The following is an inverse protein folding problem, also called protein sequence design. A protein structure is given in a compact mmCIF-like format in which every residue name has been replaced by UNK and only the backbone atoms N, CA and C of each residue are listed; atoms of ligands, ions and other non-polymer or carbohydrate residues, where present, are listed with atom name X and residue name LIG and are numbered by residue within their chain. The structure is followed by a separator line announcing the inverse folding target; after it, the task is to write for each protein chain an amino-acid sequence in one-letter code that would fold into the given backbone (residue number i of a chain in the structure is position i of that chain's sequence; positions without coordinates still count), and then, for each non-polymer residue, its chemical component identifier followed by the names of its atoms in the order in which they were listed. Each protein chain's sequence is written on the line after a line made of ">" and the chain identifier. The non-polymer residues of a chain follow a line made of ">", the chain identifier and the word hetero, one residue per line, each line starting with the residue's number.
data_IF_468053818898
#
_entry.id   IF_468053818898
#
_cell.length_a   1.000
_cell.length_b   1.000
_cell.length_c   1.000
_cell.angle_alpha   90.00
_cell.angle_beta   90.00
_cell.angle_gamma   90.00
#
_symmetry.space_group_name_H-M   'P 1'
#
loop_
_entity.id
_entity.type
_entity.pdbx_description
1 polymer ?
#
# COMPACT_ATOMS: atom_id res chain seq x y z
N UNK A 1 -22.65 -2.19 -47.13
CA UNK A 1 -22.57 -2.30 -45.51
C UNK A 1 -24.03 -1.08 -45.00
N UNK A 2 -25.14 -1.79 -44.40
CA UNK A 2 -26.13 -1.56 -44.15
C UNK A 2 -26.10 -0.40 -43.42
N UNK A 3 -27.26 0.51 -43.67
CA UNK A 3 -26.96 2.15 -42.78
C UNK A 3 -27.41 1.87 -41.62
N UNK A 4 -27.95 1.03 -41.07
CA UNK A 4 -28.03 0.44 -39.59
C UNK A 4 -26.14 0.54 -39.08
N UNK A 5 -25.99 -0.67 -39.65
CA UNK A 5 -24.38 -0.81 -39.13
C UNK A 5 -23.52 0.42 -39.46
N UNK A 6 -23.38 1.18 -40.10
CA UNK A 6 -22.70 2.52 -40.41
C UNK A 6 -23.13 3.34 -39.00
N UNK A 7 -24.41 3.63 -38.58
CA UNK A 7 -24.78 3.99 -37.15
C UNK A 7 -24.35 3.62 -36.02
N UNK A 8 -24.51 2.51 -36.04
CA UNK A 8 -23.85 1.51 -34.49
C UNK A 8 -22.26 1.56 -34.45
N UNK A 9 -21.43 1.24 -35.82
CA UNK A 9 -20.12 1.78 -36.10
C UNK A 9 -19.91 3.30 -35.24
N UNK A 10 -20.44 4.00 -35.98
CA UNK A 10 -20.08 5.74 -35.83
C UNK A 10 -20.41 5.39 -34.38
N UNK A 11 -21.64 5.26 -33.64
CA UNK A 11 -22.12 5.46 -32.20
C UNK A 11 -21.41 4.93 -31.21
N UNK A 12 -20.47 3.53 -31.49
CA UNK A 12 -19.44 3.01 -30.67
C UNK A 12 -18.16 3.96 -30.94
N UNK A 13 -17.92 4.42 -31.86
CA UNK A 13 -16.43 5.43 -32.48
C UNK A 13 -16.58 6.62 -31.40
N UNK A 14 -17.79 7.64 -31.46
CA UNK A 14 -17.71 8.18 -30.53
C UNK A 14 -17.70 7.98 -29.28
N UNK A 15 -18.19 6.85 -29.07
CA UNK A 15 -18.58 6.57 -27.51
C UNK A 15 -17.11 5.98 -26.82
N UNK A 16 -16.41 5.12 -27.48
CA UNK A 16 -14.80 5.20 -27.67
C UNK A 16 -14.34 6.01 -27.14
N UNK A 17 -14.16 7.13 -28.03
CA UNK A 17 -13.50 8.75 -28.32
C UNK A 17 -13.52 9.24 -26.77
N UNK A 18 -15.35 9.62 -26.75
CA UNK A 18 -15.45 10.19 -25.73
C UNK A 18 -15.15 9.46 -24.08
N UNK A 19 -14.86 8.10 -24.07
CA UNK A 19 -14.52 7.61 -22.61
C UNK A 19 -13.08 7.89 -22.78
N UNK A 20 -12.31 7.49 -23.51
CA UNK A 20 -11.02 7.95 -23.67
C UNK A 20 -10.26 9.38 -23.37
N UNK A 21 -11.47 10.59 -24.26
CA UNK A 21 -11.03 11.35 -23.49
C UNK A 21 -11.28 11.96 -21.71
N UNK A 22 -12.48 11.44 -21.42
CA UNK A 22 -12.56 11.77 -20.08
C UNK A 22 -11.60 10.60 -19.35
N UNK A 23 -11.08 9.22 -19.88
CA UNK A 23 -10.11 8.36 -19.07
C UNK A 23 -8.54 9.81 -18.91
N UNK A 24 -8.29 9.79 -20.38
CA UNK A 24 -7.23 10.96 -20.12
C UNK A 24 -7.20 12.24 -19.41
N UNK A 25 -8.53 13.22 -19.19
CA UNK A 25 -8.61 14.13 -18.08
C UNK A 25 -8.44 13.73 -16.93
N UNK A 26 -9.05 12.93 -16.50
CA UNK A 26 -9.18 12.05 -14.71
C UNK A 26 -8.07 11.58 -14.50
N UNK A 27 -7.11 11.01 -15.56
CA UNK A 27 -5.58 10.36 -14.88
C UNK A 27 -4.58 11.78 -15.10
N UNK A 28 -5.24 12.60 -15.77
CA UNK A 28 -4.28 14.31 -15.18
C UNK A 28 -4.40 14.65 -14.34
N UNK A 29 -5.80 14.80 -14.34
CA UNK A 29 -6.39 15.09 -12.80
C UNK A 29 -6.06 14.66 -11.28
N UNK A 30 -5.68 13.27 -11.24
CA UNK A 30 -5.25 12.36 -10.38
C UNK A 30 -3.78 12.78 -10.09
N UNK A 31 -3.17 13.26 -11.12
CA UNK A 31 -1.35 13.32 -11.01
C UNK A 31 -1.18 14.72 -10.02
N UNK A 32 -2.16 15.76 -10.53
CA UNK A 32 -2.25 16.68 -10.11
C UNK A 32 -2.41 16.56 -8.59
N UNK A 33 -3.42 16.39 -8.22
CA UNK A 33 -3.99 16.14 -7.02
C UNK A 33 -2.97 15.58 -6.28
N UNK A 34 -2.63 14.08 -6.02
CA UNK A 34 -1.30 13.20 -5.95
C UNK A 34 -0.19 14.51 -5.35
N UNK A 35 0.06 15.13 -6.61
CA UNK A 35 0.97 15.84 -6.17
C UNK A 35 0.91 17.20 -5.05
N UNK A 36 0.10 17.92 -5.23
CA UNK A 36 -0.66 18.62 -4.64
C UNK A 36 -0.86 18.02 -3.05
N UNK A 37 -1.40 16.87 -3.10
CA UNK A 37 -1.61 16.70 -1.26
C UNK A 37 -0.34 15.97 -0.80
N UNK A 38 0.74 15.40 -1.55
CA UNK A 38 1.82 15.12 -0.90
C UNK A 38 3.04 16.61 -0.35
N UNK A 39 2.34 17.81 -1.08
CA UNK A 39 3.21 18.81 -1.00
C UNK A 39 2.52 19.67 0.10
N UNK A 40 1.11 19.59 0.63
CA UNK A 40 0.34 19.93 1.59
C UNK A 40 1.09 19.30 3.13
N UNK A 41 1.33 17.44 3.00
CA UNK A 41 2.05 17.80 4.42
C UNK A 41 2.96 17.74 5.22
N UNK A 42 3.37 18.06 5.76
CA UNK A 42 4.61 18.94 6.73
C UNK A 42 5.41 17.57 7.49
N UNK A 43 4.68 16.48 7.63
CA UNK A 43 5.56 15.31 8.43
C UNK A 43 5.63 14.60 7.54
N UNK A 44 5.15 14.29 6.34
CA UNK A 44 5.54 13.11 5.10
C UNK A 44 5.80 13.77 4.55
N UNK A 45 7.00 13.12 3.40
CA UNK A 45 7.92 13.82 2.09
C UNK A 45 7.71 12.51 1.41
N UNK A 46 7.61 12.62 -0.08
CA UNK A 46 8.06 11.43 -1.05
C UNK A 46 9.06 12.26 -1.98
N UNK A 47 10.16 12.05 -2.08
CA UNK A 47 10.94 11.91 -3.35
C UNK A 47 10.87 10.82 -4.78
N UNK A 48 10.49 11.08 -5.52
CA UNK A 48 10.92 9.92 -6.97
C UNK A 48 11.36 10.15 -8.14
N UNK A 49 11.61 9.36 -8.87
CA UNK A 49 12.19 10.23 -10.08
C UNK A 49 11.39 10.09 -11.27
N UNK A 50 10.48 9.52 -11.08
CA UNK A 50 9.27 9.65 -12.06
C UNK A 50 8.04 9.34 -11.89
N UNK A 51 6.91 10.11 -12.08
CA UNK A 51 5.72 9.57 -11.67
C UNK A 51 5.11 9.25 -13.12
N UNK A 52 4.12 7.75 -13.27
CA UNK A 52 3.76 7.71 -14.13
C UNK A 52 2.09 7.11 -14.21
N UNK A 53 1.72 7.60 -14.92
CA UNK A 53 -0.22 7.47 -14.62
C UNK A 53 -1.05 6.59 -16.11
N UNK A 54 -1.14 5.96 -15.36
CA UNK A 54 -1.54 4.33 -16.36
C UNK A 54 -3.20 3.58 -16.04
N UNK A 55 -3.55 2.44 -16.68
CA UNK A 55 -4.30 1.74 -15.99
C UNK A 55 -5.36 1.81 -16.99
N UNK A 56 -5.27 2.53 -18.42
CA UNK A 56 -6.62 2.67 -19.16
C UNK A 56 -6.87 0.90 -19.84
N UNK A 57 -8.02 0.85 -20.30
CA UNK A 57 -9.38 1.60 -19.95
C UNK A 57 -10.16 1.52 -18.75
N UNK A 58 -9.60 0.51 -17.82
CA UNK A 58 -10.56 0.00 -16.71
C UNK A 58 -9.76 0.66 -15.33
N UNK A 59 -9.04 1.06 -14.78
CA UNK A 59 -8.56 1.33 -14.03
C UNK A 59 -7.54 2.67 -13.71
N UNK A 60 -7.47 3.25 -13.07
CA UNK A 60 -6.40 4.97 -12.86
C UNK A 60 -5.08 4.46 -12.17
N UNK A 61 -4.20 4.39 -12.39
CA UNK A 61 -2.85 3.80 -11.77
C UNK A 61 -1.96 5.02 -11.81
N UNK A 62 -0.92 5.26 -10.26
CA UNK A 62 -0.06 5.91 -10.49
C UNK A 62 0.97 5.50 -10.17
N UNK A 63 1.92 4.96 -11.02
CA UNK A 63 3.22 4.52 -10.04
C UNK A 63 4.20 5.70 -10.47
N UNK A 64 5.57 5.12 -9.30
CA UNK A 64 6.35 6.31 -8.66
C UNK A 64 7.55 5.17 -8.97
N UNK A 65 8.37 6.01 -9.59
CA UNK A 65 9.63 5.01 -9.96
C UNK A 65 11.28 5.41 -8.60
N UNK A 66 11.34 4.87 -8.05
CA UNK A 66 12.65 4.80 -7.24
C UNK A 66 11.92 5.95 -6.08
N UNK A 67 11.09 5.45 -5.60
CA UNK A 67 9.96 6.46 -4.23
C UNK A 67 11.14 5.76 -3.30
N UNK A 68 11.22 7.51 -2.31
CA UNK A 68 11.92 7.50 -1.01
C UNK A 68 10.71 8.59 -0.36
N UNK A 69 10.38 7.76 0.62
CA UNK A 69 9.65 8.45 1.49
C UNK A 69 10.38 8.67 3.04
N UNK A 70 9.42 9.26 3.87
CA UNK A 70 10.05 9.71 4.70
C UNK A 70 9.10 10.31 6.11
N UNK A 71 8.97 9.98 7.07
CA UNK A 71 7.74 10.61 7.72
C UNK A 71 8.39 10.32 9.17
N UNK A 72 8.12 11.92 10.06
CA UNK A 72 8.71 12.31 10.93
C UNK A 72 7.96 13.04 11.81
N UNK A 73 7.36 12.57 13.12
CA UNK A 73 6.79 12.98 14.01
C UNK A 73 7.51 12.80 15.80
N UNK A 74 7.61 13.90 16.27
CA UNK A 74 8.44 13.95 17.07
C UNK A 74 9.94 13.12 17.39
N UNK A 75 10.43 11.80 18.16
CA UNK A 75 11.18 10.89 18.08
C UNK A 75 11.36 10.00 17.04
N UNK A 76 10.13 10.14 16.49
CA UNK A 76 10.26 8.80 15.16
C UNK A 76 10.43 8.90 14.25
N UNK A 77 11.20 8.48 13.87
CA UNK A 77 11.71 8.54 12.50
C UNK A 77 11.32 7.36 11.36
N UNK A 78 10.44 7.42 10.49
CA UNK A 78 10.01 6.07 9.31
C UNK A 78 10.38 6.23 8.16
N UNK A 79 11.91 5.63 7.58
CA UNK A 79 11.95 6.02 6.13
C UNK A 79 11.61 4.68 5.12
N UNK A 80 11.53 4.88 3.94
CA UNK A 80 11.22 3.69 3.14
C UNK A 80 11.98 3.99 1.86
N UNK A 81 12.15 2.75 1.21
CA UNK A 81 12.68 3.28 -0.30
C UNK A 81 12.23 1.88 -0.86
N UNK A 82 11.69 1.91 -2.43
CA UNK A 82 11.41 0.76 -3.41
C UNK A 82 11.97 1.20 -4.93
N UNK A 83 12.02 0.21 -4.90
CA UNK A 83 12.51 0.86 -6.79
C UNK A 83 11.36 1.05 -7.55
N UNK A 84 9.77 0.23 -7.19
CA UNK A 84 8.48 1.09 -8.34
C UNK A 84 7.30 0.68 -7.00
N UNK A 85 6.24 1.87 -6.87
CA UNK A 85 5.50 1.50 -6.13
C UNK A 85 4.32 1.83 -7.14
N UNK A 86 3.47 1.01 -6.83
CA UNK A 86 1.65 1.56 -7.72
C UNK A 86 0.81 1.12 -6.79
N UNK A 87 0.22 2.43 -7.25
CA UNK A 87 -1.40 2.43 -6.61
C UNK A 87 -2.21 2.76 -7.55
N UNK A 88 -3.28 1.97 -7.52
CA UNK A 88 -4.52 1.81 -8.48
C UNK A 88 -5.49 1.25 -7.87
N UNK A 89 -7.10 2.28 -8.74
CA UNK A 89 -8.29 2.19 -8.02
C UNK A 89 -9.07 1.28 -9.82
N UNK A 90 -10.11 0.67 -9.48
CA UNK A 90 -11.15 0.62 -10.71
C UNK A 90 -12.01 1.86 -10.61
N UNK A 91 -12.11 2.23 -11.78
CA UNK A 91 -13.19 3.33 -12.59
C UNK A 91 -14.53 3.03 -12.05
N UNK A 92 -14.91 1.77 -11.80
CA UNK A 92 -16.22 1.44 -11.40
C UNK A 92 -16.10 1.54 -10.16
N UNK A 93 -14.81 1.47 -9.02
CA UNK A 93 -14.75 1.22 -7.37
C UNK A 93 -13.54 1.67 -7.25
N UNK A 94 -14.51 3.19 -6.17
CA UNK A 94 -13.34 3.93 -6.28
C UNK A 94 -13.15 3.96 -4.51
N UNK A 95 -14.30 3.34 -4.30
CA UNK A 95 -13.80 2.61 -2.93
C UNK A 95 -12.77 2.06 -2.69
N UNK A 96 -12.01 0.91 -3.49
CA UNK A 96 -11.50 0.29 -3.69
C UNK A 96 -9.84 0.59 -3.62
N UNK A 97 -8.83 0.79 -3.29
CA UNK A 97 -7.44 1.34 -3.55
C UNK A 97 -6.63 -0.04 -3.27
N UNK A 98 -5.73 -0.07 -4.63
CA UNK A 98 -4.63 -1.42 -4.69
C UNK A 98 -3.65 -0.79 -4.46
N UNK A 99 -2.30 -1.55 -3.77
CA UNK A 99 -0.76 -0.81 -3.94
C UNK A 99 -0.01 -1.53 -3.81
N UNK A 100 1.35 -1.65 -4.48
CA UNK A 100 2.38 -3.35 -4.56
C UNK A 100 3.36 -2.04 -4.77
N UNK A 101 4.53 -2.69 -3.68
CA UNK A 101 5.62 -2.25 -3.33
C UNK A 101 6.70 -3.29 -3.98
N UNK A 102 7.27 -2.98 -5.19
CA UNK A 102 8.26 -4.25 -5.76
C UNK A 102 10.09 -4.30 -5.15
N UNK A 103 10.25 -5.16 -5.19
CA UNK A 103 11.74 -5.14 -4.87
C UNK A 103 12.52 -4.57 -5.54
N UNK A 104 13.81 -3.84 -4.59
CA UNK A 104 14.14 -4.29 -3.66
C UNK A 104 13.14 -3.04 -3.28
N UNK A 105 12.32 -3.37 -1.80
CA UNK A 105 11.93 -2.39 -1.08
C UNK A 105 12.75 -2.35 0.58
N UNK A 106 13.11 -1.65 1.25
CA UNK A 106 13.24 -1.60 2.34
C UNK A 106 12.66 -0.50 3.29
N UNK A 107 12.14 -0.62 4.43
CA UNK A 107 11.65 0.76 5.70
C UNK A 107 12.30 0.06 7.02
N UNK A 108 12.30 1.73 6.99
CA UNK A 108 13.00 1.55 8.70
C UNK A 108 12.19 2.52 9.84
N UNK A 109 12.38 1.73 10.79
CA UNK A 109 12.02 2.86 11.69
C UNK A 109 12.88 3.18 12.84
N UNK A 110 13.26 4.50 13.16
CA UNK A 110 13.69 4.86 14.65
C UNK A 110 13.47 5.44 15.42
N UNK A 111 13.74 6.06 16.58
CA UNK A 111 13.64 6.60 17.29
C UNK A 111 14.91 7.23 17.91
N UNK A 112 15.10 7.17 18.94
CA UNK A 112 16.49 8.06 19.49
C UNK A 112 17.78 6.94 20.43
N UNK A 113 17.17 5.37 20.14
CA UNK A 113 17.41 4.47 21.03
C UNK A 113 17.61 3.42 20.21
N UNK A 114 17.19 3.28 19.07
CA UNK A 114 16.86 2.01 18.05
C UNK A 114 16.22 2.20 17.05
N UNK A 115 17.23 1.38 15.89
CA UNK A 115 16.64 1.30 14.22
C UNK A 115 16.19 -0.09 13.87
N UNK A 116 14.88 0.06 13.78
CA UNK A 116 14.30 -1.43 13.25
C UNK A 116 13.89 -1.62 11.55
N UNK A 117 14.50 -2.45 11.11
CA UNK A 117 14.27 -2.49 9.46
C UNK A 117 13.74 -3.49 9.25
N UNK A 118 12.89 -3.65 8.32
CA UNK A 118 12.15 -4.37 7.18
C UNK A 118 12.27 -4.38 6.22
N UNK A 119 12.74 -5.16 5.58
CA UNK A 119 13.33 -5.65 3.98
C UNK A 119 12.31 -6.18 3.68
N UNK A 120 11.66 -6.62 2.24
CA UNK A 120 11.08 -7.56 1.59
C UNK A 120 11.45 -7.60 -0.17
N UNK A 121 10.69 -8.70 -0.60
CA UNK A 121 10.58 -8.92 -1.92
C UNK A 121 9.43 -7.92 -2.34
N UNK A 122 7.92 -8.50 -2.23
CA UNK A 122 7.06 -7.71 -2.68
C UNK A 122 5.77 -7.53 -1.72
N UNK A 123 5.42 -6.21 -1.70
CA UNK A 123 4.98 -6.12 -0.24
C UNK A 123 3.54 -5.27 -1.49
N UNK A 124 2.23 -5.73 -1.22
CA UNK A 124 1.05 -5.85 -1.40
C UNK A 124 -0.33 -5.41 -0.66
N UNK A 125 -1.07 -4.60 -1.07
CA UNK A 125 -2.75 -4.75 -0.10
C UNK A 125 -3.12 -3.81 -0.72
N UNK A 126 -4.77 -3.72 -0.18
CA UNK A 126 -5.57 -3.05 -0.34
C UNK A 126 -6.39 -2.28 0.97
N UNK A 127 -6.86 -1.07 0.31
CA UNK A 127 -7.56 -0.21 1.10
C UNK A 127 -8.93 0.10 0.76
N UNK A 128 -9.63 -0.81 1.32
CA UNK A 128 -11.36 -0.64 1.02
C UNK A 128 -11.86 0.49 1.84
N UNK A 129 -12.84 1.18 1.37
CA UNK A 129 -13.39 2.47 2.30
C UNK A 129 -14.83 2.24 1.52
N UNK A 130 -15.81 1.76 2.40
CA UNK A 130 -17.50 2.02 1.99
C UNK A 130 -18.13 2.44 3.51
N UNK A 131 -19.07 1.93 3.62
CA UNK A 131 -19.72 1.70 5.43
C UNK A 131 -19.10 1.44 6.33
N UNK A 132 -17.70 0.36 6.24
CA UNK A 132 -16.56 0.53 7.27
C UNK A 132 -15.16 0.29 5.99
N UNK A 133 -14.43 0.64 6.89
CA UNK A 133 -13.04 0.80 6.19
C UNK A 133 -12.31 -0.63 6.61
N UNK A 134 -11.43 -1.62 5.21
CA UNK A 134 -10.69 -2.57 5.79
C UNK A 134 -9.65 -2.17 5.39
N UNK A 135 -8.25 -2.37 6.05
CA UNK A 135 -7.24 -2.27 5.21
C UNK A 135 -6.48 -3.87 5.53
N UNK A 136 -5.45 -4.33 4.03
CA UNK A 136 -5.45 -5.26 4.20
C UNK A 136 -3.52 -5.28 3.57
N UNK A 137 -2.83 -5.49 4.36
CA UNK A 137 -1.39 -6.19 3.81
C UNK A 137 -0.93 -7.52 3.66
N UNK A 138 0.37 -7.49 2.99
CA UNK A 138 0.83 -8.95 2.83
C UNK A 138 2.14 -8.59 2.21
N UNK A 139 3.52 -8.86 2.08
CA UNK A 139 4.53 -9.12 2.15
C UNK A 139 5.31 -10.89 1.60
N UNK A 140 6.09 -11.08 0.85
CA UNK A 140 6.90 -11.88 0.45
C UNK A 140 8.60 -12.17 1.32
N UNK A 141 9.22 -12.96 1.37
CA UNK A 141 10.20 -13.10 1.71
C UNK A 141 10.76 -11.74 2.48
N UNK A 142 10.53 -11.53 3.79
CA UNK A 142 10.28 -10.11 4.64
C UNK A 142 11.79 -10.74 6.08
N UNK A 143 12.58 -9.89 6.13
CA UNK A 143 13.74 -9.59 6.55
C UNK A 143 13.50 -8.38 7.24
N UNK A 144 13.54 -9.00 8.80
CA UNK A 144 13.41 -8.35 9.95
C UNK A 144 15.44 -7.73 10.54
N UNK A 145 15.50 -6.69 10.97
CA UNK A 145 16.61 -6.08 11.41
C UNK A 145 16.64 -5.36 12.74
N UNK A 146 17.59 -5.42 13.96
CA UNK A 146 17.78 -4.21 14.59
C UNK A 146 18.90 -3.69 15.14
N UNK A 147 19.41 -2.45 14.66
CA UNK A 147 20.41 -1.38 14.40
C UNK A 147 21.24 -2.44 13.41
N UNK A 148 20.54 -2.76 11.99
CA UNK A 148 21.29 -3.28 10.90
C UNK A 148 21.87 -4.33 10.87
N UNK A 149 21.48 -5.70 12.19
CA UNK A 149 21.75 -6.63 12.55
C UNK A 149 20.68 -7.47 12.39
N UNK A 150 20.65 -8.47 11.01
CA UNK A 150 19.45 -9.27 11.25
C UNK A 150 19.12 -10.34 12.16
N UNK A 151 17.85 -10.33 12.15
CA UNK A 151 17.15 -11.21 13.60
C UNK A 151 16.54 -12.18 13.23
N UNK A 152 15.54 -11.79 12.53
CA UNK A 152 14.68 -12.82 11.67
C UNK A 152 14.06 -12.87 10.24
N UNK A 153 13.84 -13.65 9.43
CA UNK A 153 13.08 -13.68 8.20
C UNK A 153 11.66 -14.44 8.52
N UNK A 154 11.28 -13.97 7.21
CA UNK A 154 9.50 -14.65 7.11
C UNK A 154 9.77 -15.03 5.72
N UNK A 155 8.93 -16.22 5.38
CA UNK A 155 8.65 -16.47 3.86
C UNK A 155 7.56 -15.80 3.25
N UNK A 156 6.28 -15.43 4.39
CA UNK A 156 5.58 -14.39 3.81
C UNK A 156 4.76 -13.69 5.09
N UNK A 157 4.56 -12.63 5.33
CA UNK A 157 3.43 -11.96 6.38
C UNK A 157 2.43 -10.80 5.21
N UNK A 158 1.33 -11.55 6.21
CA UNK A 158 0.07 -11.06 6.31
C UNK A 158 -0.66 -10.16 7.33
N UNK A 159 -1.35 -8.91 6.87
CA UNK A 159 -2.20 -8.36 8.27
C UNK A 159 -3.14 -7.19 7.18
N UNK A 160 -4.29 -7.80 8.42
CA UNK A 160 -5.51 -7.00 8.42
C UNK A 160 -6.09 -6.57 9.18
N UNK A 161 -6.68 -5.11 8.98
CA UNK A 161 -7.18 -4.06 9.75
C UNK A 161 -8.51 -4.21 9.26
N UNK A 162 -9.50 -4.12 10.19
CA UNK A 162 -11.12 -3.77 9.74
C UNK A 162 -11.92 -2.47 10.93
N UNK A 163 -12.14 -1.69 10.53
CA UNK A 163 -13.43 -0.92 11.98
C UNK A 163 -14.83 -0.92 11.10
N UNK A 164 -16.08 -1.17 11.65
CA UNK A 164 -16.84 -1.02 10.98
C UNK A 164 -17.40 0.67 11.24
N UNK A 165 -17.86 1.24 11.00
CA UNK A 165 -18.74 2.34 10.69
C UNK A 165 -19.24 2.59 12.33
N UNK A 166 -19.83 1.94 12.77
CA UNK A 166 -20.59 1.66 13.86
C UNK A 166 -20.13 1.10 15.42
N UNK A 167 -18.72 1.20 15.17
CA UNK A 167 -18.65 0.44 16.28
C UNK A 167 -17.02 1.48 16.21
N UNK A 168 -16.91 1.62 17.65
CA UNK A 168 -15.67 2.30 18.22
C UNK A 168 -14.57 1.46 18.47
N UNK A 169 -14.35 0.12 17.91
CA UNK A 169 -13.71 -0.67 17.33
C UNK A 169 -12.99 -1.47 16.31
N UNK A 170 -11.84 -1.34 16.42
CA UNK A 170 -10.63 -2.04 15.45
C UNK A 170 -10.36 -3.45 15.66
N UNK A 171 -10.63 -4.39 14.63
CA UNK A 171 -9.97 -5.80 14.79
C UNK A 171 -8.99 -5.95 14.03
N UNK A 172 -8.10 -6.85 14.37
CA UNK A 172 -6.48 -6.75 13.43
C UNK A 172 -6.66 -8.42 13.56
N UNK A 173 -5.86 -8.83 12.47
CA UNK A 173 -5.36 -9.95 12.48
C UNK A 173 -4.20 -10.14 11.61
N UNK A 174 -3.17 -10.80 12.37
CA UNK A 174 -1.56 -10.80 11.72
C UNK A 174 -1.49 -12.51 11.53
N UNK A 175 -1.09 -12.88 10.61
CA UNK A 175 -0.29 -13.98 10.08
C UNK A 175 1.30 -13.89 9.85
N UNK A 176 1.89 -14.88 10.11
CA UNK A 176 3.37 -15.10 9.55
C UNK A 176 3.64 -16.34 9.71
N UNK A 177 4.14 -16.06 8.44
CA UNK A 177 4.48 -18.06 7.96
C UNK A 177 6.11 -18.08 7.72
N UNK A 178 6.57 -19.62 8.19
CA UNK A 178 8.00 -20.06 8.64
C UNK A 178 8.83 -18.82 9.03
N UNK A 179 8.60 -18.41 10.28
CA UNK A 179 9.58 -17.40 10.75
C UNK A 179 10.55 -18.56 11.01
N UNK A 180 11.84 -17.92 10.97
CA UNK A 180 13.39 -18.17 11.28
C UNK A 180 13.71 -17.54 11.87
N UNK A 181 14.49 -17.54 12.99
CA UNK A 181 15.30 -16.75 14.38
C UNK A 181 16.48 -16.91 13.89
N UNK A 182 17.30 -15.81 13.52
CA UNK A 182 19.26 -16.03 13.35
C UNK A 182 19.44 -16.06 14.35
N UNK A 183 19.19 -15.76 15.45
CA UNK A 183 20.30 -16.10 16.77
C UNK A 183 19.23 -16.30 17.96
N UNK A 184 18.31 -17.50 17.96
CA UNK A 184 17.33 -17.71 18.86
C UNK A 184 17.97 -18.41 20.30
N UNK A 185 17.25 -17.70 21.66
CA UNK A 185 17.13 -18.24 22.61
C UNK A 185 18.41 -19.60 22.33
N UNK A 186 18.86 -20.46 23.95
CA UNK A 186 19.39 -21.69 23.32
C UNK A 186 17.45 -22.63 23.88
N UNK A 187 16.93 -22.38 24.09
CA UNK A 187 15.56 -22.85 24.63
C UNK A 187 14.53 -22.90 23.29
N UNK A 188 15.03 -22.19 22.25
CA UNK A 188 14.15 -22.20 21.75
C UNK A 188 14.11 -23.18 20.30
N UNK A 189 13.50 -23.56 19.30
CA UNK A 189 13.70 -24.08 17.94
C UNK A 189 13.70 -23.26 17.13
N UNK A 190 14.83 -23.36 16.10
CA UNK A 190 15.38 -22.61 15.05
C UNK A 190 13.89 -22.11 14.04
N UNK A 191 13.27 -22.42 14.29
CA UNK A 191 11.92 -22.61 13.24
C UNK A 191 10.67 -22.58 13.79
N UNK A 192 9.47 -21.32 13.41
CA UNK A 192 7.61 -21.33 13.88
C UNK A 192 7.22 -21.08 12.59
N UNK A 193 6.57 -22.56 12.65
CA UNK A 193 6.17 -22.88 11.26
C UNK A 193 4.98 -21.43 10.67
N UNK A 194 4.01 -21.39 12.12
CA UNK A 194 2.98 -20.00 11.53
C UNK A 194 2.40 -19.49 12.95
N UNK A 195 3.00 -18.06 12.98
CA UNK A 195 2.34 -17.36 14.41
C UNK A 195 0.90 -17.13 13.69
N UNK A 196 -0.26 -16.79 14.02
CA UNK A 196 -1.30 -15.84 14.08
C UNK A 196 -1.56 -15.45 15.50
N UNK A 197 -2.17 -13.93 15.04
CA UNK A 197 -2.45 -12.88 16.10
C UNK A 197 -3.78 -12.73 16.00
N UNK A 198 -4.35 -12.64 16.88
CA UNK A 198 -5.72 -11.55 16.66
C UNK A 198 -6.09 -10.68 17.49
N UNK A 199 -6.90 -9.96 17.78
CA UNK A 199 -7.23 -8.82 18.55
C UNK A 199 -8.21 -7.71 18.30
N UNK A 200 -8.74 -6.91 19.19
CA UNK A 200 -9.28 -5.82 19.27
C UNK A 200 -9.08 -4.51 19.51
N UNK A 201 -8.98 -3.55 18.99
CA UNK A 201 -8.59 -2.00 19.88
C UNK A 201 -9.86 -1.78 20.00
N UNK A 202 -10.58 -1.14 20.94
CA UNK A 202 -11.75 -0.57 21.60
C UNK A 202 -11.27 1.12 21.78
N UNK A 203 -11.99 2.10 22.04
CA UNK A 203 -11.54 3.33 22.14
C UNK A 203 -11.41 4.29 21.00
N UNK A 204 -11.60 4.13 19.96
CA UNK A 204 -10.48 4.71 18.52
C UNK A 204 -10.81 5.95 18.79
N UNK A 205 -11.47 7.05 19.32
CA UNK A 205 -11.94 8.01 19.63
C UNK A 205 -10.71 8.94 19.66
N UNK A 206 -9.77 8.70 20.09
CA UNK A 206 -8.63 9.03 20.61
C UNK A 206 -7.63 9.41 19.52
N UNK A 207 -7.59 9.06 18.09
CA UNK A 207 -6.99 8.70 17.33
C UNK A 207 -7.52 9.82 15.59
N UNK A 208 -8.88 10.75 16.11
CA UNK A 208 -9.52 11.58 15.18
C UNK A 208 -9.14 12.71 15.65
N UNK A 209 -8.47 13.54 16.20
CA UNK A 209 -8.01 14.39 16.90
C UNK A 209 -6.81 15.18 16.52
#
# INVERSE_FOLDING_TARGET
>A
MDKTKRIIIASLVVFVAGYSLFWWYSASQLKVHFQEELAKNSYFSINYDKIEVGGYPFSLQIKLLNPNFSYQKDNVLVEGTSRDTLVSASIWNWSALKFQISSPHKFLVSNDEKTYGFEANLTQGQLNVSDSWSFEISSQSVFLYENNTPWADLDAFSRTFQKKTTDATISFKTSLNALTLQNPPLSMEQGIQEVRIEGTISEVSALES
#
